data_IF_766918768655
#
_entry.id   IF_766918768655
#
_cell.length_a   1.000
_cell.length_b   1.000
_cell.length_c   1.000
_cell.angle_alpha   90.00
_cell.angle_beta   90.00
_cell.angle_gamma   90.00
#
_symmetry.space_group_name_H-M   'P 1'
#
loop_
_entity.id
_entity.type
_entity.pdbx_description
1 polymer ?
#
# COMPACT_ATOMS: atom_id res chain seq x y z
N UNK A 1 20.05 -20.88 -15.55
CA UNK A 1 19.89 -20.66 -14.93
C UNK A 1 18.85 -20.55 -14.22
N UNK A 2 19.09 -20.28 -14.51
CA UNK A 2 18.89 -19.77 -13.61
C UNK A 2 17.85 -19.56 -12.80
N UNK A 3 18.27 -19.62 -12.69
CA UNK A 3 17.50 -19.55 -12.29
C UNK A 3 16.60 -18.67 -11.31
N UNK A 4 16.62 -18.62 -10.89
CA UNK A 4 16.16 -18.28 -10.20
C UNK A 4 15.52 -18.28 -9.72
N UNK A 5 15.84 -18.37 -9.45
CA UNK A 5 15.51 -18.10 -8.93
C UNK A 5 14.96 -17.15 -8.09
N UNK A 6 15.19 -17.52 -8.34
CA UNK A 6 14.63 -16.84 -8.04
C UNK A 6 13.61 -16.57 -7.26
N UNK A 7 13.35 -17.26 -6.96
CA UNK A 7 12.80 -16.93 -6.13
C UNK A 7 13.19 -16.17 -4.92
N UNK A 8 13.91 -16.56 -4.66
CA UNK A 8 14.54 -15.78 -3.93
C UNK A 8 14.01 -14.20 -3.95
N UNK A 9 12.93 -14.13 -3.96
CA UNK A 9 12.28 -13.02 -4.22
C UNK A 9 12.90 -11.64 -3.46
N UNK A 10 13.30 -10.86 -4.13
CA UNK A 10 13.85 -10.01 -2.94
C UNK A 10 12.42 -9.28 -2.36
N UNK A 11 12.35 -8.89 -0.99
CA UNK A 11 11.02 -8.44 -0.35
C UNK A 11 10.30 -6.81 -1.50
N UNK A 12 9.56 -6.67 -1.46
CA UNK A 12 8.88 -5.93 -1.90
C UNK A 12 9.71 -4.07 -1.65
N UNK A 13 10.00 -3.54 -1.80
CA UNK A 13 10.16 -1.98 -1.56
C UNK A 13 9.37 -1.36 -0.94
N UNK A 14 9.62 -0.34 -0.05
CA UNK A 14 8.30 0.87 0.15
C UNK A 14 7.60 0.97 -0.89
N UNK A 15 8.76 1.88 -2.06
CA UNK A 15 8.04 2.36 -3.10
C UNK A 15 6.88 1.38 -3.98
N UNK A 16 7.30 0.66 -4.18
CA UNK A 16 6.40 -0.66 -4.53
C UNK A 16 5.17 -0.60 -3.63
N UNK A 17 5.43 -0.70 -2.87
CA UNK A 17 4.31 -1.14 -1.84
C UNK A 17 3.28 0.31 -1.77
N UNK A 18 4.25 1.41 -2.11
CA UNK A 18 3.16 2.85 -2.38
C UNK A 18 2.33 2.60 -3.49
N UNK A 19 3.27 2.26 -4.36
CA UNK A 19 2.10 2.34 -6.03
C UNK A 19 0.87 1.30 -5.97
N UNK A 20 1.40 -0.01 -4.91
CA UNK A 20 -0.05 -0.91 -5.40
C UNK A 20 -0.85 -0.39 -4.06
N UNK A 21 -0.41 0.42 -3.15
CA UNK A 21 -1.60 0.58 -2.06
C UNK A 21 -2.15 2.24 -2.68
N UNK A 22 -1.51 3.09 -2.94
CA UNK A 22 -2.68 3.95 -4.26
C UNK A 22 -3.29 3.31 -4.88
N UNK A 23 -3.05 2.22 -6.05
CA UNK A 23 -4.29 2.00 -7.27
C UNK A 23 -5.06 1.15 -6.35
N UNK A 24 -4.57 0.07 -5.11
CA UNK A 24 -6.11 -0.12 -4.49
C UNK A 24 -6.69 0.72 -3.66
N UNK A 25 -6.39 1.94 -3.02
CA UNK A 25 -6.88 2.98 -2.61
C UNK A 25 -7.89 3.80 -3.13
N UNK A 26 -7.80 3.58 -4.50
CA UNK A 26 -8.13 4.79 -5.85
C UNK A 26 -8.96 3.84 -6.23
N UNK A 27 -9.10 2.72 -6.73
CA UNK A 27 -9.81 1.56 -6.87
C UNK A 27 -10.93 1.43 -5.75
N UNK A 28 -10.36 1.41 -3.91
CA UNK A 28 -11.77 1.23 -3.20
C UNK A 28 -12.46 2.55 -3.26
N UNK A 29 -12.34 4.02 -3.47
CA UNK A 29 -12.78 4.88 -3.21
C UNK A 29 -13.41 5.19 -4.78
N UNK A 30 -13.67 4.41 -6.07
CA UNK A 30 -13.69 5.09 -7.10
C UNK A 30 -13.83 6.48 -7.68
N UNK A 31 -12.77 7.47 -7.13
CA UNK A 31 -12.73 8.54 -7.26
C UNK A 31 -13.48 9.36 -6.79
N UNK A 32 -13.77 8.96 -5.57
CA UNK A 32 -14.55 9.85 -4.63
C UNK A 32 -13.56 10.17 -3.35
N UNK A 33 -12.81 9.96 -3.07
CA UNK A 33 -11.92 10.19 -1.80
C UNK A 33 -11.63 11.62 -2.09
N UNK A 34 -11.28 12.48 -3.24
CA UNK A 34 -10.41 13.83 -3.05
C UNK A 34 -9.34 13.77 -3.59
N UNK A 35 -8.74 14.87 -3.17
CA UNK A 35 -7.07 14.57 -2.65
C UNK A 35 -6.91 13.35 -2.06
N UNK A 36 -5.75 13.27 -2.34
CA UNK A 36 -5.16 12.12 -1.45
C UNK A 36 -4.12 12.32 -1.51
N UNK A 37 -3.06 12.62 0.23
CA UNK A 37 -1.81 12.67 0.00
C UNK A 37 -1.20 11.63 0.91
N UNK A 38 -0.06 11.26 0.28
CA UNK A 38 0.51 10.37 0.92
C UNK A 38 1.23 10.60 2.12
N UNK A 39 1.33 9.46 3.53
CA UNK A 39 2.02 10.04 4.52
C UNK A 39 3.07 9.33 4.86
N UNK A 40 2.79 8.47 5.99
CA UNK A 40 3.77 7.65 6.63
C UNK A 40 3.45 6.24 5.77
N UNK A 41 4.73 5.47 5.65
CA UNK A 41 5.09 4.53 5.20
C UNK A 41 6.24 3.68 6.06
N UNK A 42 5.67 2.75 6.10
CA UNK A 42 6.80 1.80 7.00
C UNK A 42 6.63 0.50 6.94
N UNK A 43 7.69 -0.24 7.28
CA UNK A 43 7.19 -1.96 7.31
C UNK A 43 7.32 -2.14 8.23
N UNK A 44 6.63 -3.60 8.65
CA UNK A 44 6.15 -4.12 9.51
C UNK A 44 6.23 -5.72 9.60
N UNK A 45 7.42 -6.31 10.05
CA UNK A 45 7.34 -7.87 9.32
C UNK A 45 7.00 -8.25 8.42
N UNK A 46 6.83 -8.54 7.63
CA UNK A 46 6.34 -9.08 6.07
C UNK A 46 5.54 -8.24 5.42
N UNK A 47 4.83 -7.37 5.96
CA UNK A 47 4.23 -6.44 5.29
C UNK A 47 4.67 -4.46 5.60
N UNK A 48 3.80 -3.86 4.36
CA UNK A 48 3.93 -2.67 4.71
C UNK A 48 2.26 -2.09 5.19
N UNK A 49 2.76 -0.52 6.08
CA UNK A 49 1.74 -0.10 6.25
C UNK A 49 1.88 1.33 5.10
N UNK A 50 0.88 1.77 4.20
CA UNK A 50 1.32 3.14 3.57
C UNK A 50 -0.27 3.66 3.85
N UNK A 51 0.14 4.76 4.80
CA UNK A 51 -0.86 5.98 4.97
C UNK A 51 -1.41 6.79 3.94
N UNK A 52 -2.51 7.19 3.84
CA UNK A 52 -2.43 8.11 2.96
C UNK A 52 -4.15 9.05 3.80
N UNK A 53 -3.83 10.35 3.36
CA UNK A 53 -4.40 11.29 4.19
C UNK A 53 -5.73 12.02 3.03
N UNK A 54 -6.47 12.17 3.28
CA UNK A 54 -7.44 12.90 2.80
C UNK A 54 -8.83 13.87 3.26
N UNK A 55 -9.43 14.66 2.96
CA UNK A 55 -9.92 15.65 3.70
C UNK A 55 -10.85 15.47 4.79
N UNK A 56 -11.66 14.41 4.69
CA UNK A 56 -12.59 13.79 5.76
C UNK A 56 -12.39 12.43 5.98
N UNK A 57 -11.12 11.75 5.87
CA UNK A 57 -10.87 10.57 6.37
C UNK A 57 -8.98 10.13 5.68
N UNK A 58 -8.98 9.38 7.14
CA UNK A 58 -7.33 8.92 6.74
C UNK A 58 -7.58 7.44 6.43
N UNK A 59 -6.43 7.03 5.26
CA UNK A 59 -6.28 5.33 4.93
C UNK A 59 -4.92 4.68 5.48
N UNK A 60 -5.05 3.75 5.95
CA UNK A 60 -3.71 2.83 5.91
C UNK A 60 -4.17 1.63 4.95
N UNK A 61 -3.33 1.81 4.31
CA UNK A 61 -3.31 0.38 3.15
C UNK A 61 -1.93 -0.69 3.59
N UNK A 62 -2.72 -1.81 4.04
CA UNK A 62 -1.76 -2.68 4.46
C UNK A 62 -1.36 -3.85 3.42
N UNK A 63 -0.05 -3.52 2.66
CA UNK A 63 0.36 -4.51 1.25
C UNK A 63 1.23 -5.13 1.77
N UNK A 64 1.02 -6.64 1.69
CA UNK A 64 1.87 -7.89 1.78
C UNK A 64 2.28 -7.83 0.87
N UNK A 65 3.77 -9.17 1.37
CA UNK A 65 4.61 -9.15 -0.05
C UNK A 65 4.38 -10.09 -1.39
N UNK A 66 2.78 -10.60 -0.78
CA UNK A 66 2.56 -11.56 -2.10
C UNK A 66 1.53 -10.53 -2.89
N UNK A 67 1.65 -9.29 -2.67
CA UNK A 67 0.85 -8.50 -3.39
C UNK A 67 -0.84 -7.86 -2.76
N UNK A 68 -1.11 -8.83 -1.85
CA UNK A 68 -1.83 -8.42 -1.20
C UNK A 68 -2.32 -6.76 -0.74
N UNK A 69 -3.30 -6.38 -0.51
CA UNK A 69 -3.56 -5.01 -0.54
C UNK A 69 -5.02 -5.25 0.52
N UNK A 70 -4.63 -4.54 1.60
CA UNK A 70 -6.22 -4.25 2.27
C UNK A 70 -6.26 -2.74 2.90
N UNK A 71 -7.87 -2.15 2.67
CA UNK A 71 -7.59 -0.88 3.36
C UNK A 71 -8.44 -0.60 4.05
N UNK A 72 -7.84 0.16 5.66
CA UNK A 72 -8.45 0.52 6.48
C UNK A 72 -8.67 2.21 6.79
N UNK A 73 -10.09 2.22 6.81
CA UNK A 73 -10.51 3.67 6.67
C UNK A 73 -10.33 4.02 8.52
N UNK A 74 -10.16 5.48 8.71
CA UNK A 74 -9.89 5.92 9.83
C UNK A 74 -10.90 7.32 9.37
N UNK A 75 -11.80 8.01 10.35
CA UNK A 75 -12.43 9.17 10.33
C UNK A 75 -11.09 9.78 10.93
N UNK A 76 -12.11 11.14 10.86
CA UNK A 76 -11.07 12.20 11.64
C UNK A 76 -12.40 12.80 12.53
#
# INVERSE_FOLDING_TARGET
>A
MLVTLAGCAAPMTGREAQGIARERLMRYCGGQCGGLALGKTQRIKDRWLVDFDAPRQKFTVIVEDDGNAKVTVWNK
#
